data_IF_741292056140
#
_entry.id   IF_741292056140
#
_cell.length_a   1.000
_cell.length_b   1.000
_cell.length_c   1.000
_cell.angle_alpha   90.00
_cell.angle_beta   90.00
_cell.angle_gamma   90.00
#
_symmetry.space_group_name_H-M   'P 1'
#
loop_
_entity.id
_entity.type
_entity.pdbx_description
1 polymer ?
#
# COMPACT_ATOMS: atom_id res chain seq x y z
N UNK A 1 -25.19 -30.99 12.44
CA UNK A 1 -24.63 -30.33 12.96
C UNK A 1 -25.00 -30.29 14.39
N UNK A 2 -23.98 -30.30 14.73
CA UNK A 2 -24.69 -29.94 16.59
C UNK A 2 -24.78 -28.41 17.12
N UNK A 3 -25.60 -28.13 18.30
CA UNK A 3 -25.35 -26.79 18.73
C UNK A 3 -25.63 -26.91 19.95
N UNK A 4 -24.70 -25.83 20.61
CA UNK A 4 -24.74 -25.63 21.96
C UNK A 4 -25.62 -23.93 22.62
N UNK A 5 -26.13 -24.39 23.03
CA UNK A 5 -26.79 -22.76 23.60
C UNK A 5 -26.20 -21.74 24.31
N UNK A 6 -26.10 -20.64 23.56
CA UNK A 6 -25.59 -19.39 24.18
C UNK A 6 -26.49 -18.51 24.22
N UNK A 7 -25.85 -17.52 25.37
CA UNK A 7 -26.95 -16.62 25.45
C UNK A 7 -26.21 -15.39 25.51
N UNK A 8 -26.99 -13.92 25.53
CA UNK A 8 -26.96 -12.58 26.08
C UNK A 8 -27.80 -11.79 25.99
N UNK A 9 -28.31 -10.42 26.49
CA UNK A 9 -28.72 -9.32 27.11
C UNK A 9 -30.39 -9.70 26.28
N UNK A 10 -30.24 -9.95 25.28
CA UNK A 10 -31.34 -10.83 24.52
C UNK A 10 -31.75 -12.05 24.23
N UNK A 11 -31.18 -12.92 24.98
CA UNK A 11 -31.58 -14.15 25.53
C UNK A 11 -30.66 -15.14 24.58
N UNK A 12 -31.59 -16.31 24.98
CA UNK A 12 -30.72 -17.62 24.08
C UNK A 12 -30.88 -17.91 23.26
N UNK A 13 -29.82 -18.19 21.91
CA UNK A 13 -29.46 -18.36 20.98
C UNK A 13 -28.73 -19.83 20.61
N UNK A 14 -28.82 -20.90 19.64
CA UNK A 14 -27.83 -21.39 18.88
C UNK A 14 -26.72 -21.42 18.28
N UNK A 15 -25.48 -21.58 18.61
CA UNK A 15 -24.41 -21.65 18.09
C UNK A 15 -23.84 -23.03 17.85
N UNK A 16 -23.53 -23.26 16.61
CA UNK A 16 -22.72 -24.51 16.32
C UNK A 16 -21.67 -25.08 17.29
N UNK A 17 -21.49 -26.11 17.78
CA UNK A 17 -20.92 -26.62 18.81
C UNK A 17 -19.69 -26.74 18.57
N UNK A 18 -19.27 -26.79 17.60
CA UNK A 18 -17.69 -26.54 16.99
C UNK A 18 -16.89 -25.67 17.24
N UNK A 19 -17.71 -24.20 17.23
CA UNK A 19 -17.39 -23.13 17.04
C UNK A 19 -17.01 -22.42 18.72
N UNK A 20 -16.17 -21.35 18.49
CA UNK A 20 -15.29 -20.50 19.78
C UNK A 20 -16.34 -19.33 20.10
N UNK A 21 -17.01 -18.95 19.26
CA UNK A 21 -17.85 -18.09 18.58
C UNK A 21 -19.06 -17.72 19.91
N UNK A 22 -19.30 -17.07 20.66
CA UNK A 22 -20.57 -16.76 21.29
C UNK A 22 -22.37 -16.30 20.54
N UNK A 23 -23.15 -15.66 21.55
CA UNK A 23 -24.23 -15.58 21.07
C UNK A 23 -24.17 -14.10 20.03
N UNK A 24 -23.51 -13.12 20.83
CA UNK A 24 -23.41 -11.81 19.95
C UNK A 24 -23.07 -12.04 18.81
N UNK A 25 -21.96 -13.12 18.12
CA UNK A 25 -21.68 -13.51 16.97
C UNK A 25 -22.38 -13.97 16.00
N UNK A 26 -23.22 -14.94 16.68
CA UNK A 26 -24.46 -15.69 16.27
C UNK A 26 -25.21 -14.87 15.55
N UNK A 27 -26.10 -14.25 16.36
CA UNK A 27 -26.68 -12.56 15.73
C UNK A 27 -26.16 -12.25 14.83
N UNK A 28 -24.76 -11.66 15.23
CA UNK A 28 -24.08 -10.53 13.57
C UNK A 28 -24.69 -11.42 12.45
N UNK A 29 -24.14 -13.24 12.56
CA UNK A 29 -24.28 -13.72 10.93
C UNK A 29 -25.75 -13.87 10.83
N UNK A 30 -26.62 -14.50 11.24
CA UNK A 30 -27.99 -14.15 11.02
C UNK A 30 -28.30 -12.57 10.43
N UNK A 31 -28.27 -11.40 11.59
CA UNK A 31 -28.62 -9.74 10.82
C UNK A 31 -28.05 -9.33 9.79
N UNK A 32 -26.41 -9.59 9.49
CA UNK A 32 -25.36 -9.14 8.41
C UNK A 32 -25.90 -9.81 7.46
N UNK A 33 -26.23 -10.21 6.45
CA UNK A 33 -26.03 -11.25 5.44
C UNK A 33 -26.14 -10.56 4.06
N UNK A 34 -24.88 -9.43 4.17
CA UNK A 34 -24.38 -8.30 3.21
C UNK A 34 -23.08 -8.46 2.94
N UNK A 35 -23.19 -9.06 0.99
CA UNK A 35 -21.83 -8.78 0.68
C UNK A 35 -20.89 -10.10 0.87
N UNK A 36 -19.81 -10.59 0.72
CA UNK A 36 -18.80 -11.28 0.85
C UNK A 36 -17.74 -10.84 1.31
N UNK A 37 -17.50 -9.63 1.82
CA UNK A 37 -16.23 -9.04 2.30
C UNK A 37 -16.63 -9.40 4.00
N UNK A 38 -15.44 -9.89 4.16
CA UNK A 38 -15.13 -10.40 5.78
C UNK A 38 -14.13 -9.45 5.99
N UNK A 39 -14.26 -9.01 7.16
CA UNK A 39 -13.26 -8.15 8.25
C UNK A 39 -11.74 -8.59 7.92
N UNK A 40 -10.93 -7.75 8.18
CA UNK A 40 -9.36 -8.29 7.91
C UNK A 40 -9.12 -8.97 9.01
N UNK A 41 -8.16 -10.16 8.34
CA UNK A 41 -7.62 -10.82 9.68
C UNK A 41 -6.34 -9.60 10.09
N UNK A 42 -6.19 -8.85 9.35
CA UNK A 42 -4.93 -7.71 10.28
C UNK A 42 -5.76 -7.17 11.56
N UNK A 43 -6.74 -7.00 11.06
CA UNK A 43 -7.54 -6.30 12.45
C UNK A 43 -8.15 -7.18 13.63
N UNK A 44 -8.74 -8.51 13.04
CA UNK A 44 -8.85 -9.40 14.14
C UNK A 44 -7.51 -9.56 15.32
N UNK A 45 -5.98 -9.88 14.46
CA UNK A 45 -4.82 -10.15 14.97
C UNK A 45 -4.86 -8.81 15.87
N UNK A 46 -4.94 -7.70 15.35
CA UNK A 46 -4.60 -6.35 15.92
C UNK A 46 -5.60 -6.51 16.99
N UNK A 47 -6.75 -6.26 16.96
CA UNK A 47 -8.05 -6.99 18.51
C UNK A 47 -7.39 -7.71 19.64
N UNK A 48 -6.99 -9.11 19.13
CA UNK A 48 -5.84 -9.48 20.01
C UNK A 48 -4.51 -9.44 20.43
N UNK A 49 -3.71 -8.49 19.73
CA UNK A 49 -2.73 -7.37 20.54
C UNK A 49 -3.29 -6.93 21.54
N UNK A 50 -4.55 -5.91 21.25
CA UNK A 50 -4.99 -4.61 22.05
C UNK A 50 -5.78 -5.82 23.23
N UNK A 51 -6.13 -6.67 23.29
CA UNK A 51 -6.68 -7.65 24.07
C UNK A 51 -5.93 -8.02 25.39
N UNK A 52 -4.45 -8.75 24.66
CA UNK A 52 -3.40 -9.57 25.28
C UNK A 52 -2.90 -8.02 26.03
N UNK A 53 -2.62 -6.95 25.58
CA UNK A 53 -1.92 -5.60 25.94
C UNK A 53 -2.85 -4.96 27.36
N UNK A 54 -4.26 -5.22 27.05
CA UNK A 54 -4.78 -4.49 27.77
C UNK A 54 -5.23 -5.89 29.52
N UNK A 55 -5.04 -7.09 28.75
CA UNK A 55 -5.31 -7.73 30.05
C UNK A 55 -3.90 -7.81 30.75
N UNK A 56 -2.65 -7.68 30.29
CA UNK A 56 -1.87 -7.71 31.13
C UNK A 56 -1.74 -6.06 31.72
N UNK A 57 -1.90 -5.18 31.41
CA UNK A 57 -2.38 -3.46 31.83
C UNK A 57 -3.38 -3.67 33.18
N UNK A 58 -4.32 -4.23 32.87
CA UNK A 58 -5.04 -4.43 33.98
C UNK A 58 -4.64 -5.17 35.18
N UNK A 59 -3.56 -6.21 34.67
CA UNK A 59 -2.98 -7.35 35.96
C UNK A 59 -2.18 -6.18 36.83
N UNK A 60 -1.35 -5.01 36.16
CA UNK A 60 -0.24 -4.05 36.63
C UNK A 60 -1.13 -3.18 37.27
N UNK A 61 -2.26 -3.06 37.35
CA UNK A 61 -3.42 -1.84 38.05
C UNK A 61 -4.54 -2.75 38.82
N UNK A 62 -4.18 -3.94 39.21
CA UNK A 62 -4.72 -5.02 40.27
C UNK A 62 -6.43 -4.78 39.67
N UNK A 63 -6.86 -4.73 38.48
CA UNK A 63 -8.22 -4.65 38.08
C UNK A 63 -8.37 -6.32 37.14
N UNK A 64 -7.23 -7.36 37.48
CA UNK A 64 -7.63 -8.20 36.70
C UNK A 64 -6.79 -9.37 37.69
N UNK A 65 -6.96 -10.78 37.88
CA UNK A 65 -5.67 -11.55 38.28
C UNK A 65 -5.00 -11.94 37.38
N UNK A 66 -3.61 -12.58 37.72
CA UNK A 66 -3.03 -12.87 37.00
C UNK A 66 -3.36 -14.38 35.73
N UNK A 67 -4.09 -15.47 36.92
CA UNK A 67 -4.66 -17.02 36.04
C UNK A 67 -5.49 -16.42 34.84
N UNK A 68 -6.42 -15.55 34.99
CA UNK A 68 -7.72 -15.30 33.96
C UNK A 68 -6.66 -14.41 32.90
N UNK A 69 -5.68 -13.67 33.02
CA UNK A 69 -4.55 -12.99 32.26
C UNK A 69 -4.01 -13.30 31.78
N UNK A 70 -3.25 -14.55 31.85
CA UNK A 70 -2.40 -16.06 31.34
C UNK A 70 -3.34 -16.66 30.01
N UNK A 71 -4.62 -17.02 30.58
CA UNK A 71 -5.03 -17.52 29.58
C UNK A 71 -5.97 -16.92 28.83
N UNK A 72 -6.08 -15.41 28.87
CA UNK A 72 -6.62 -14.61 28.01
C UNK A 72 -5.15 -14.46 26.99
N UNK A 73 -4.10 -13.95 27.84
CA UNK A 73 -2.88 -13.66 26.89
C UNK A 73 -2.51 -15.04 25.65
N UNK A 74 -2.63 -16.30 26.43
CA UNK A 74 -2.30 -17.84 25.61
C UNK A 74 -3.39 -18.01 24.46
N UNK A 75 -5.28 -17.32 24.60
CA UNK A 75 -5.84 -17.08 23.56
C UNK A 75 -5.52 -16.49 22.78
N UNK A 76 -5.12 -15.04 23.12
CA UNK A 76 -5.11 -14.18 22.33
C UNK A 76 -3.75 -14.59 21.16
N UNK A 77 -2.56 -15.11 21.54
CA UNK A 77 -1.31 -15.52 20.43
C UNK A 77 -1.92 -16.76 19.76
N UNK A 78 -2.50 -17.67 19.94
CA UNK A 78 -3.10 -18.48 19.25
C UNK A 78 -4.18 -17.68 18.03
N UNK A 79 -4.90 -16.72 18.42
CA UNK A 79 -5.40 -15.83 17.30
C UNK A 79 -4.40 -14.85 16.56
N UNK A 80 -3.51 -14.40 16.80
CA UNK A 80 -2.21 -13.74 16.37
C UNK A 80 -1.62 -14.32 15.83
N UNK A 81 -1.27 -15.82 15.97
CA UNK A 81 -0.64 -16.73 15.15
C UNK A 81 -1.78 -17.53 14.06
N UNK A 82 -2.77 -17.03 13.62
CA UNK A 82 -3.79 -17.48 12.81
C UNK A 82 -4.30 -18.97 13.05
N UNK A 83 -4.35 -19.57 13.94
CA UNK A 83 -4.46 -21.05 14.14
C UNK A 83 -6.35 -20.80 14.85
N UNK A 84 -6.77 -19.59 14.69
CA UNK A 84 -8.46 -19.54 14.89
C UNK A 84 -8.66 -18.78 14.04
N UNK A 85 -8.20 -18.40 12.93
CA UNK A 85 -8.81 -17.67 11.87
C UNK A 85 -10.20 -18.00 11.23
N UNK A 86 -10.39 -18.81 11.30
CA UNK A 86 -11.93 -19.80 11.03
C UNK A 86 -13.02 -19.51 11.74
N UNK A 87 -12.62 -18.72 13.47
CA UNK A 87 -13.59 -18.61 14.07
C UNK A 87 -13.81 -16.85 13.98
N UNK A 88 -13.83 -16.08 12.85
CA UNK A 88 -13.82 -14.98 12.66
C UNK A 88 -15.31 -14.79 11.54
N UNK A 89 -16.31 -15.13 11.41
CA UNK A 89 -16.85 -15.00 10.34
C UNK A 89 -17.53 -13.98 9.60
N UNK A 90 -17.40 -12.75 10.71
CA UNK A 90 -18.29 -11.32 10.87
C UNK A 90 -18.31 -11.11 9.38
N UNK A 91 -18.49 -10.26 8.33
CA UNK A 91 -18.55 -9.30 7.47
C UNK A 91 -18.25 -8.22 7.77
N UNK A 92 -17.65 -7.08 6.52
CA UNK A 92 -17.97 -5.84 6.51
C UNK A 92 -18.44 -5.12 7.18
N UNK A 93 -19.87 -5.59 6.52
CA UNK A 93 -21.30 -4.51 6.97
C UNK A 93 -22.09 -4.93 7.87
N UNK A 94 -21.74 -4.66 9.05
CA UNK A 94 -21.78 -4.62 10.34
C UNK A 94 -22.28 -3.49 10.60
N UNK A 95 -22.22 -3.29 12.13
CA UNK A 95 -22.40 -2.40 12.52
C UNK A 95 -21.16 -1.22 12.71
N UNK A 96 -21.21 -0.27 12.54
CA UNK A 96 -20.13 1.21 12.09
C UNK A 96 -18.77 1.05 13.16
N UNK A 97 -19.54 0.75 14.39
CA UNK A 97 -18.61 1.08 15.33
C UNK A 97 -17.72 -0.02 15.57
N UNK A 98 -17.92 -0.95 14.40
CA UNK A 98 -16.84 -2.73 14.85
C UNK A 98 -17.52 -3.30 15.90
N UNK A 99 -18.40 -2.76 16.94
CA UNK A 99 -18.90 -3.41 17.96
C UNK A 99 -19.05 -5.63 17.77
N UNK A 100 -20.01 -5.63 16.51
CA UNK A 100 -19.75 -7.03 16.74
C UNK A 100 -18.54 -7.64 16.47
N UNK A 101 -17.78 -7.17 15.59
CA UNK A 101 -15.98 -7.60 15.47
C UNK A 101 -15.19 -7.52 16.78
N UNK A 102 -15.59 -6.97 17.32
CA UNK A 102 -14.82 -6.69 18.67
C UNK A 102 -15.09 -7.41 19.92
N UNK A 103 -16.62 -7.98 19.76
CA UNK A 103 -17.44 -8.71 20.91
C UNK A 103 -17.06 -10.19 20.28
N UNK A 104 -16.82 -10.86 19.04
CA UNK A 104 -16.25 -11.57 18.37
C UNK A 104 -15.30 -12.11 18.96
N UNK A 105 -13.93 -11.06 19.09
CA UNK A 105 -12.54 -11.66 19.31
C UNK A 105 -12.84 -11.92 20.80
N UNK A 106 -13.57 -10.98 21.45
CA UNK A 106 -13.77 -11.22 22.89
C UNK A 106 -14.46 -12.82 23.51
N UNK A 107 -15.72 -13.01 22.57
CA UNK A 107 -16.47 -14.23 22.89
C UNK A 107 -15.34 -15.55 22.69
N UNK A 108 -14.68 -15.28 21.52
CA UNK A 108 -13.47 -16.43 20.78
C UNK A 108 -12.38 -16.58 21.84
N UNK A 109 -12.19 -15.44 22.53
CA UNK A 109 -10.64 -15.45 23.72
C UNK A 109 -11.53 -16.07 24.95
N UNK A 110 -12.26 -15.48 25.00
CA UNK A 110 -12.88 -16.49 26.39
C UNK A 110 -13.39 -17.83 26.55
N UNK A 111 -13.83 -17.94 25.18
CA UNK A 111 -14.69 -19.53 24.70
C UNK A 111 -12.60 -20.26 24.97
N UNK A 112 -12.31 -19.63 23.93
CA UNK A 112 -10.44 -20.44 24.31
C UNK A 112 -10.00 -20.62 25.71
N UNK A 113 -9.84 -19.52 26.39
CA UNK A 113 -9.10 -19.35 27.95
C UNK A 113 -10.04 -20.25 28.57
N UNK A 114 -11.46 -20.51 28.91
CA UNK A 114 -11.98 -21.35 29.11
C UNK A 114 -11.66 -23.03 29.16
N UNK A 115 -11.57 -23.55 27.65
CA UNK A 115 -10.75 -24.42 27.38
C UNK A 115 -9.76 -24.77 27.96
N UNK A 116 -8.67 -23.90 27.72
CA UNK A 116 -7.19 -23.55 28.47
C UNK A 116 -7.22 -24.01 29.60
N UNK A 117 -7.95 -23.49 30.15
CA UNK A 117 -8.30 -23.54 31.41
C UNK A 117 -8.94 -24.79 32.50
N UNK A 118 -9.35 -25.49 31.50
CA UNK A 118 -10.28 -26.74 31.90
C UNK A 118 -12.32 -25.97 33.01
N UNK A 119 -12.21 -24.89 32.75
CA UNK A 119 -13.21 -24.76 33.91
C UNK A 119 -13.83 -22.85 33.29
N UNK A 120 -15.37 -22.71 33.18
CA UNK A 120 -15.85 -21.73 32.85
C UNK A 120 -15.21 -20.52 34.07
N UNK A 121 -13.88 -19.82 33.71
CA UNK A 121 -13.44 -18.50 34.66
C UNK A 121 -13.66 -17.51 34.12
N UNK A 122 -13.57 -17.42 32.45
CA UNK A 122 -13.05 -16.05 31.94
C UNK A 122 -14.28 -15.73 31.25
N UNK A 123 -15.14 -14.19 31.30
CA UNK A 123 -16.23 -14.12 30.93
C UNK A 123 -15.62 -12.91 29.28
N UNK A 124 -16.65 -12.28 28.51
CA UNK A 124 -15.90 -12.24 27.32
C UNK A 124 -16.52 -10.18 27.41
N UNK A 125 -16.68 -10.10 28.57
CA UNK A 125 -17.47 -8.69 28.77
C UNK A 125 -16.23 -8.16 29.89
N UNK A 126 -16.50 -8.86 31.18
CA UNK A 126 -15.97 -8.12 32.64
C UNK A 126 -14.18 -9.04 32.66
N UNK A 127 -13.56 -9.56 31.62
CA UNK A 127 -12.89 -9.81 31.96
C UNK A 127 -11.97 -9.48 30.73
N UNK A 128 -12.53 -10.07 29.30
CA UNK A 128 -11.57 -10.02 28.00
C UNK A 128 -11.68 -8.41 27.54
N UNK A 129 -12.85 -8.19 27.85
CA UNK A 129 -13.09 -6.58 27.38
C UNK A 129 -12.90 -5.55 28.91
N UNK A 130 -12.06 -5.88 29.79
CA UNK A 130 -11.87 -5.05 31.04
C UNK A 130 -11.38 -3.62 30.63
N UNK A 131 -11.79 -2.50 30.99
CA UNK A 131 -11.00 -1.01 30.86
C UNK A 131 -11.61 -1.02 29.55
N UNK A 132 -12.23 -1.23 28.74
CA UNK A 132 -12.21 -1.10 27.45
C UNK A 132 -13.48 -0.96 27.30
N UNK A 133 -13.73 -0.30 25.70
CA UNK A 133 -15.22 -0.27 24.96
C UNK A 133 -14.61 -0.21 23.62
N UNK A 134 -15.88 -1.33 22.73
CA UNK A 134 -15.34 -1.39 21.21
C UNK A 134 -15.15 0.15 20.63
N UNK A 135 -15.49 1.10 21.39
CA UNK A 135 -15.31 2.46 20.95
C UNK A 135 -13.93 3.22 20.51
N UNK A 136 -12.87 2.77 21.81
CA UNK A 136 -11.52 2.69 21.94
C UNK A 136 -10.81 1.53 21.33
N UNK A 137 -11.57 0.40 21.68
CA UNK A 137 -10.44 -0.78 20.91
C UNK A 137 -10.18 -1.09 19.82
N UNK A 138 -11.67 -0.82 18.83
CA UNK A 138 -11.40 -0.90 17.33
C UNK A 138 -10.66 0.32 16.84
N UNK A 139 -10.47 1.65 17.17
CA UNK A 139 -10.01 2.18 15.80
C UNK A 139 -8.46 1.88 16.53
N UNK A 140 -7.97 1.54 18.10
CA UNK A 140 -6.76 1.04 18.39
C UNK A 140 -6.38 0.41 17.34
N UNK A 141 -7.16 -0.96 17.37
CA UNK A 141 -7.30 -1.89 16.33
C UNK A 141 -6.59 -1.25 14.22
N UNK A 142 -7.60 -0.50 13.98
CA UNK A 142 -7.09 -0.25 13.07
C UNK A 142 -5.77 0.88 12.76
N UNK A 143 -5.81 1.73 13.76
CA UNK A 143 -4.43 1.84 13.39
C UNK A 143 -2.98 0.77 13.54
N UNK A 144 -3.25 0.12 15.10
CA UNK A 144 -2.13 -1.34 14.82
C UNK A 144 -1.70 -2.01 13.28
N UNK A 145 -3.18 -2.29 12.77
CA UNK A 145 -3.08 -2.62 11.40
C UNK A 145 -2.87 -2.05 10.52
N UNK A 146 -3.08 -0.91 10.05
CA UNK A 146 -2.72 -0.14 9.17
C UNK A 146 -1.24 0.28 9.23
N UNK A 147 -0.54 0.30 10.83
CA UNK A 147 0.93 0.86 10.83
C UNK A 147 1.38 -0.68 10.25
N UNK A 148 0.97 -1.58 11.12
CA UNK A 148 2.10 -2.93 10.41
C UNK A 148 1.82 -3.63 9.02
N UNK A 149 0.44 -3.22 8.18
CA UNK A 149 0.48 -3.74 7.03
C UNK A 149 1.49 -2.06 6.17
N UNK A 150 1.75 -1.19 6.36
CA UNK A 150 2.93 -0.21 5.76
C UNK A 150 4.16 -0.38 6.46
N UNK A 151 4.20 -0.72 6.98
CA UNK A 151 5.72 -1.23 7.93
C UNK A 151 6.46 -2.68 7.37
N UNK A 152 5.54 -3.38 7.26
CA UNK A 152 5.91 -4.85 6.77
C UNK A 152 6.17 -5.48 5.85
N UNK A 153 4.72 -4.59 5.03
CA UNK A 153 4.49 -5.14 3.26
C UNK A 153 5.11 -4.25 2.26
N UNK A 154 4.34 -2.93 2.93
CA UNK A 154 4.12 -2.10 1.84
C UNK A 154 5.91 -1.63 1.78
N UNK A 155 6.28 -0.80 2.69
CA UNK A 155 7.72 -0.50 2.62
C UNK A 155 8.51 -1.78 2.10
N UNK A 156 8.57 -3.16 2.66
CA UNK A 156 9.81 -3.99 2.34
C UNK A 156 9.68 -4.67 0.32
N UNK A 157 8.30 -4.02 0.03
CA UNK A 157 8.45 -4.36 -1.22
C UNK A 157 8.65 -3.54 -2.30
N UNK A 158 8.18 -1.82 -1.60
CA UNK A 158 8.84 -0.58 -2.77
C UNK A 158 10.49 -0.65 -2.35
N UNK A 159 11.13 -0.60 -1.10
CA UNK A 159 12.48 -0.72 -1.23
C UNK A 159 12.79 -2.13 -2.11
N UNK A 160 12.51 -3.41 -2.42
CA UNK A 160 12.63 -4.34 -3.12
C UNK A 160 12.85 -4.04 -4.85
N UNK A 161 12.04 -3.00 -5.12
CA UNK A 161 11.10 -2.62 -6.37
C UNK A 161 12.59 -1.65 -7.22
N UNK A 162 12.66 -0.49 -5.39
CA UNK A 162 13.69 0.97 -5.93
C UNK A 162 14.97 -0.01 -5.99
N UNK A 163 15.36 -0.73 -5.59
CA UNK A 163 17.18 -1.54 -5.25
C UNK A 163 17.11 -1.91 -7.11
N UNK A 164 15.81 -2.73 -7.45
CA UNK A 164 16.12 -3.11 -8.64
C UNK A 164 16.55 -1.78 -10.02
N UNK A 165 15.67 -0.73 -9.49
CA UNK A 165 15.67 0.24 -10.55
C UNK A 165 16.92 0.95 -10.42
N UNK A 166 17.72 1.12 -9.33
CA UNK A 166 18.57 1.79 -9.08
C UNK A 166 19.65 1.24 -9.41
N UNK A 167 19.73 -0.57 -9.44
CA UNK A 167 20.65 -1.78 -9.98
C UNK A 167 20.43 -1.22 -11.60
N UNK A 168 19.75 -1.00 -12.42
CA UNK A 168 19.01 -0.91 -13.85
C UNK A 168 19.26 0.21 -14.09
N UNK A 169 19.95 1.73 -13.76
CA UNK A 169 19.62 3.02 -13.69
C UNK A 169 21.82 2.92 -13.39
N UNK A 170 22.26 2.39 -12.86
CA UNK A 170 23.34 2.31 -12.38
C UNK A 170 23.88 1.42 -14.13
N UNK A 171 23.69 0.36 -13.99
CA UNK A 171 23.67 -0.39 -15.58
C UNK A 171 23.87 0.00 -17.23
N UNK A 172 22.35 1.47 -17.11
CA UNK A 172 22.43 1.44 -18.85
C UNK A 172 22.88 3.36 -18.23
N UNK A 173 23.85 3.70 -17.13
CA UNK A 173 23.92 4.70 -17.38
C UNK A 173 24.67 5.54 -18.44
N UNK A 174 25.55 4.29 -19.24
CA UNK A 174 26.12 4.99 -20.86
C UNK A 174 25.64 4.68 -22.10
N UNK A 175 23.98 4.33 -21.64
CA UNK A 175 23.11 4.18 -22.77
C UNK A 175 22.10 5.45 -23.32
N UNK A 176 22.89 6.14 -24.50
CA UNK A 176 22.25 7.39 -24.46
C UNK A 176 20.96 6.63 -25.23
N UNK A 177 19.89 7.55 -25.39
CA UNK A 177 18.63 7.13 -25.77
C UNK A 177 17.77 8.46 -25.98
N UNK A 178 16.87 8.72 -27.18
CA UNK A 178 15.93 10.39 -27.25
C UNK A 178 15.24 10.02 -25.57
N UNK A 179 14.89 11.73 -25.59
CA UNK A 179 13.32 11.75 -24.30
C UNK A 179 12.74 11.90 -24.76
N UNK A 180 11.46 12.03 -24.43
CA UNK A 180 10.53 12.14 -24.97
C UNK A 180 9.80 13.43 -23.89
N UNK A 181 8.84 13.96 -24.72
CA UNK A 181 7.93 15.31 -23.99
C UNK A 181 6.95 15.14 -24.76
N UNK A 182 5.62 15.35 -24.04
CA UNK A 182 3.93 14.82 -24.69
C UNK A 182 4.33 13.79 -25.42
N UNK A 183 4.52 12.71 -25.46
CA UNK A 183 5.08 11.53 -26.35
C UNK A 183 5.59 11.97 -27.61
N UNK A 184 6.17 13.10 -27.77
CA UNK A 184 6.79 13.52 -28.78
C UNK A 184 8.53 13.68 -28.57
N UNK A 185 9.31 13.36 -29.56
CA UNK A 185 10.69 13.19 -29.28
C UNK A 185 11.26 14.48 -28.85
N UNK A 186 12.41 14.31 -28.20
CA UNK A 186 12.56 15.48 -27.47
C UNK A 186 14.61 15.17 -26.97
N UNK A 187 14.94 16.14 -26.47
CA UNK A 187 16.47 16.14 -26.49
C UNK A 187 16.84 15.05 -25.79
N UNK A 188 17.84 14.18 -26.51
CA UNK A 188 18.85 12.87 -25.36
C UNK A 188 18.81 13.29 -24.16
N UNK A 189 18.78 11.79 -23.42
CA UNK A 189 19.30 11.57 -21.65
C UNK A 189 19.38 10.13 -21.84
N UNK A 190 20.49 9.31 -20.75
CA UNK A 190 20.15 8.04 -20.39
C UNK A 190 19.37 7.27 -20.35
N UNK A 191 19.05 6.20 -20.74
CA UNK A 191 18.41 5.17 -20.03
C UNK A 191 18.41 4.85 -18.78
N UNK A 192 19.64 5.19 -18.28
CA UNK A 192 19.92 4.86 -16.71
C UNK A 192 19.24 6.39 -16.46
N UNK A 193 18.88 7.73 -16.68
CA UNK A 193 18.58 8.69 -16.25
C UNK A 193 17.05 8.52 -16.20
N UNK A 194 16.17 7.99 -17.33
CA UNK A 194 15.03 7.55 -17.03
C UNK A 194 14.88 6.56 -15.89
N UNK A 195 15.40 5.53 -15.75
CA UNK A 195 15.17 5.01 -14.61
C UNK A 195 15.51 5.18 -13.71
N UNK A 196 16.31 6.14 -13.11
CA UNK A 196 16.32 6.55 -11.93
C UNK A 196 15.50 7.89 -11.85
N UNK A 197 14.45 8.47 -12.48
CA UNK A 197 13.42 8.63 -12.20
C UNK A 197 12.17 8.22 -11.41
N UNK A 198 12.14 6.71 -12.39
CA UNK A 198 11.46 5.86 -11.21
C UNK A 198 11.97 5.59 -10.04
N UNK A 199 13.04 5.45 -9.47
CA UNK A 199 13.81 4.97 -8.29
C UNK A 199 13.36 6.15 -7.49
N UNK A 200 13.85 7.41 -8.13
CA UNK A 200 13.45 8.72 -7.34
C UNK A 200 11.92 8.60 -6.73
N UNK A 201 10.74 8.18 -7.46
CA UNK A 201 9.35 8.37 -7.24
C UNK A 201 9.00 7.16 -6.02
N UNK A 202 9.62 6.29 -6.04
CA UNK A 202 9.54 5.08 -5.18
C UNK A 202 10.50 5.71 -3.89
N UNK A 203 11.40 6.54 -4.15
CA UNK A 203 12.15 6.77 -2.59
C UNK A 203 11.32 7.60 -1.68
N UNK A 204 10.83 8.76 -2.37
CA UNK A 204 9.53 9.79 -2.16
C UNK A 204 8.24 9.10 -1.54
N UNK A 205 8.23 8.08 -2.01
CA UNK A 205 6.64 7.56 -2.27
C UNK A 205 7.20 6.75 -0.15
N UNK A 206 8.40 6.18 -0.33
CA UNK A 206 8.92 5.78 1.23
C UNK A 206 8.95 6.38 2.15
N UNK A 207 9.67 7.70 1.97
CA UNK A 207 9.11 9.18 3.00
C UNK A 207 7.85 9.30 3.31
N UNK A 208 7.07 9.45 2.18
CA UNK A 208 5.27 9.81 2.29
C UNK A 208 4.91 8.63 3.50
N UNK A 209 5.04 7.57 3.16
CA UNK A 209 4.66 6.66 4.03
C UNK A 209 5.14 6.70 5.37
N UNK A 210 6.45 7.01 5.53
CA UNK A 210 7.00 6.62 6.79
C UNK A 210 6.95 7.63 7.65
N UNK A 211 6.32 8.72 6.98
CA UNK A 211 5.95 9.81 8.02
C UNK A 211 4.49 9.82 8.24
N UNK A 212 4.30 9.61 7.29
CA UNK A 212 2.44 9.13 7.86
C UNK A 212 2.07 8.25 8.34
N UNK A 213 3.02 7.01 9.06
CA UNK A 213 2.40 5.99 9.94
C UNK A 213 2.97 6.49 11.57
N UNK A 214 3.58 8.08 11.78
CA UNK A 214 3.83 8.47 13.36
C UNK A 214 2.43 8.88 13.91
N UNK A 215 0.65 9.23 12.65
CA UNK A 215 -0.22 9.53 13.41
C UNK A 215 -1.03 8.05 13.78
N UNK A 216 -0.42 6.64 13.01
CA UNK A 216 -0.95 5.63 13.24
C UNK A 216 -0.42 4.94 14.79
N UNK A 217 0.56 5.77 15.42
CA UNK A 217 0.94 5.33 16.18
C UNK A 217 0.18 6.34 17.59
N UNK A 218 -0.30 6.36 17.52
CA UNK A 218 -1.06 7.12 18.73
C UNK A 218 -2.38 6.65 18.55
N UNK A 219 -3.01 5.87 19.99
CA UNK A 219 -4.03 4.80 20.04
C UNK A 219 -5.45 5.56 21.34
N UNK A 220 -6.43 5.61 20.79
CA UNK A 220 -7.83 6.22 21.28
C UNK A 220 -7.86 4.57 22.44
N UNK A 221 -7.60 3.98 22.64
CA UNK A 221 -7.86 2.68 23.73
C UNK A 221 -7.24 3.47 25.21
N UNK A 222 -8.22 3.73 26.08
CA UNK A 222 -8.52 3.86 27.21
C UNK A 222 -9.25 5.07 27.08
N UNK A 223 -10.05 5.48 26.05
CA UNK A 223 -11.06 6.61 25.95
C UNK A 223 -12.25 6.46 26.50
N UNK A 224 -12.36 4.48 26.20
CA UNK A 224 -13.71 3.89 26.69
C UNK A 224 -14.63 4.20 25.91
N UNK A 225 -15.83 5.13 25.99
CA UNK A 225 -17.45 4.22 25.55
C UNK A 225 -16.97 6.45 24.89
N UNK A 226 -16.94 7.29 25.11
CA UNK A 226 -16.98 8.82 24.90
C UNK A 226 -15.71 9.43 25.09
N UNK A 227 -14.61 8.68 25.32
CA UNK A 227 -13.14 9.80 25.51
C UNK A 227 -12.63 9.73 27.04
N UNK A 228 -13.50 9.58 27.66
CA UNK A 228 -13.70 10.25 29.23
C UNK A 228 -13.08 9.15 30.00
N UNK A 229 -12.12 7.72 29.80
CA UNK A 229 -12.28 6.74 30.60
C UNK A 229 -13.23 6.19 31.47
N UNK A 230 -14.52 6.24 31.64
CA UNK A 230 -15.04 5.85 32.51
C UNK A 230 -14.92 3.94 32.76
N UNK A 231 -14.83 4.02 33.63
CA UNK A 231 -14.47 2.57 34.55
C UNK A 231 -12.97 1.87 34.01
N UNK A 232 -12.06 2.58 33.39
CA UNK A 232 -10.67 2.53 33.42
C UNK A 232 -10.23 2.68 34.81
N UNK A 233 -9.21 2.08 35.15
CA UNK A 233 -8.15 2.75 36.15
C UNK A 233 -7.36 3.61 35.73
N UNK A 234 -6.72 4.79 36.78
CA UNK A 234 -5.87 5.35 35.97
C UNK A 234 -4.50 5.12 35.65
N UNK A 235 -4.00 5.42 34.41
CA UNK A 235 -2.75 4.76 33.54
C UNK A 235 -3.17 3.42 33.14
N UNK A 236 -4.49 3.05 32.97
CA UNK A 236 -4.38 2.02 31.87
C UNK A 236 -4.39 2.68 30.47
N UNK A 237 -4.23 3.41 29.76
CA UNK A 237 -4.15 3.58 28.36
C UNK A 237 -2.59 3.32 28.48
N UNK A 238 -1.83 4.55 29.30
CA UNK A 238 -0.18 4.32 29.22
C UNK A 238 0.28 3.05 29.30
N UNK A 239 -0.25 2.15 29.97
CA UNK A 239 0.07 0.89 30.73
C UNK A 239 -0.36 -0.10 29.23
N UNK A 240 -1.59 0.27 28.84
CA UNK A 240 -1.32 -0.84 27.55
C UNK A 240 -0.95 -0.70 26.33
N UNK A 241 -0.76 0.76 25.99
CA UNK A 241 0.06 1.46 24.97
C UNK A 241 1.98 0.85 25.32
N UNK A 242 1.95 0.92 26.39
CA UNK A 242 3.49 0.04 26.88
C UNK A 242 4.01 -1.10 26.91
N UNK A 243 2.95 -2.15 26.91
CA UNK A 243 2.50 -3.22 26.48
C UNK A 243 1.97 -3.62 25.13
N UNK A 244 1.47 -3.13 24.39
CA UNK A 244 1.47 -3.11 22.70
C UNK A 244 2.71 -2.49 21.90
N UNK A 245 3.49 -1.48 22.45
CA UNK A 245 4.79 -1.28 22.03
C UNK A 245 6.04 -2.40 22.07
N UNK A 246 5.71 -2.99 23.59
CA UNK A 246 6.54 -4.05 23.89
C UNK A 246 6.47 -5.36 23.15
N UNK A 247 5.42 -5.87 22.43
CA UNK A 247 4.51 -6.70 22.21
C UNK A 247 5.12 -6.90 20.35
N UNK A 248 5.20 -5.79 19.83
CA UNK A 248 4.52 -5.86 18.60
C UNK A 248 6.26 -5.18 17.80
N UNK A 249 7.20 -4.37 18.99
CA UNK A 249 8.54 -4.45 18.98
C UNK A 249 8.61 -2.95 18.23
N UNK A 250 7.39 -2.30 18.42
CA UNK A 250 7.09 -0.74 18.06
C UNK A 250 6.61 0.47 18.78
N UNK A 251 7.08 1.34 18.78
CA UNK A 251 6.39 2.52 19.66
C UNK A 251 5.01 2.75 19.24
N UNK A 252 4.09 2.50 20.38
CA UNK A 252 2.82 3.30 20.46
C UNK A 252 2.46 4.14 21.69
N UNK A 253 1.78 5.28 21.66
CA UNK A 253 1.59 5.73 23.03
C UNK A 253 -0.21 6.36 22.74
N UNK A 254 -0.37 6.52 24.12
CA UNK A 254 -1.69 7.15 24.63
C UNK A 254 -1.78 8.32 23.37
N UNK A 255 -3.22 8.50 22.72
CA UNK A 255 -3.47 9.55 22.00
C UNK A 255 -3.36 10.59 22.87
N UNK A 256 -3.24 11.88 22.47
CA UNK A 256 -3.45 13.10 24.10
C UNK A 256 -4.79 13.51 23.78
N UNK A 257 -5.71 13.11 22.74
CA UNK A 257 -6.99 13.70 23.17
C UNK A 257 -7.77 12.44 22.32
N UNK A 258 -8.61 11.84 23.92
CA UNK A 258 -9.51 10.87 23.09
C UNK A 258 -10.87 10.87 22.58
N UNK A 259 -11.32 12.30 22.68
CA UNK A 259 -12.62 12.90 22.06
C UNK A 259 -12.03 12.69 20.80
N UNK A 260 -10.90 13.31 19.88
CA UNK A 260 -10.41 13.16 18.77
C UNK A 260 -10.09 11.83 18.24
N UNK A 261 -9.43 11.02 18.97
CA UNK A 261 -9.37 9.61 18.58
C UNK A 261 -10.39 8.61 18.32
N UNK A 262 -11.22 9.22 19.38
CA UNK A 262 -12.68 8.38 19.17
C UNK A 262 -13.20 8.59 18.23
N UNK A 263 -13.60 10.06 17.30
CA UNK A 263 -14.57 10.41 16.42
C UNK A 263 -13.50 11.12 15.09
N UNK A 264 -12.83 11.17 14.65
CA UNK A 264 -11.34 11.30 13.87
C UNK A 264 -10.99 10.54 13.34
N UNK A 265 -10.67 9.96 12.42
CA UNK A 265 -10.04 9.20 11.67
C UNK A 265 -8.78 9.50 10.63
N UNK A 266 -8.52 11.06 10.59
CA UNK A 266 -7.44 11.77 9.87
C UNK A 266 -5.71 11.01 9.63
N UNK A 267 -6.04 10.34 10.78
CA UNK A 267 -4.27 9.68 10.56
C UNK A 267 -4.49 8.35 9.60
N UNK A 268 -5.77 7.84 9.21
CA UNK A 268 -6.00 6.84 8.73
C UNK A 268 -5.99 7.35 6.97
N UNK A 269 -6.55 8.53 6.56
CA UNK A 269 -6.86 9.10 5.20
C UNK A 269 -5.71 9.73 4.93
N UNK A 270 -4.72 10.47 5.84
CA UNK A 270 -3.55 10.77 5.78
C UNK A 270 -2.37 9.87 5.40
N UNK A 271 -2.48 8.94 5.99
CA UNK A 271 -1.43 7.51 5.95
C UNK A 271 -2.46 6.60 4.23
N UNK A 272 -3.45 6.85 4.01
CA UNK A 272 -4.03 6.19 2.87
C UNK A 272 -3.74 7.28 1.74
N UNK A 273 -3.62 8.36 1.55
CA UNK A 273 -3.31 9.77 0.73
C UNK A 273 -1.67 9.40 0.40
N UNK A 274 -1.05 8.66 1.37
CA UNK A 274 0.35 8.12 0.77
C UNK A 274 0.13 7.00 0.06
N UNK A 275 -0.53 6.09 0.50
CA UNK A 275 -0.46 4.46 -0.92
C UNK A 275 -1.11 5.55 -1.98
N UNK A 276 -2.13 6.45 -2.00
CA UNK A 276 -2.57 6.67 -3.26
C UNK A 276 -1.15 7.49 -4.33
N UNK A 277 -0.31 8.36 -3.38
CA UNK A 277 0.46 8.76 -4.12
C UNK A 277 1.32 7.98 -4.91
N UNK A 278 1.78 6.61 -3.85
CA UNK A 278 2.56 5.91 -4.63
C UNK A 278 1.67 5.04 -5.48
N UNK A 279 0.43 4.85 -5.61
CA UNK A 279 -0.31 4.27 -6.58
C UNK A 279 -0.08 4.96 -7.98
N UNK A 280 -0.42 6.39 -7.49
CA UNK A 280 0.57 7.24 -9.07
C UNK A 280 1.15 7.00 -9.23
N UNK A 281 2.64 7.16 -8.66
CA UNK A 281 4.13 6.99 -8.79
C UNK A 281 3.69 5.29 -9.94
N UNK A 282 3.71 4.59 -9.10
CA UNK A 282 3.66 2.94 -9.96
C UNK A 282 3.01 2.67 -11.27
N UNK A 283 1.65 3.93 -11.46
CA UNK A 283 0.58 3.90 -12.37
C UNK A 283 1.94 4.65 -13.61
N UNK A 284 2.24 5.48 -13.46
CA UNK A 284 3.13 6.26 -14.10
C UNK A 284 4.72 5.62 -15.09
N UNK A 285 5.15 4.35 -13.76
CA UNK A 285 5.95 3.59 -13.71
C UNK A 285 5.93 2.40 -14.71
N UNK A 286 4.45 1.90 -14.79
CA UNK A 286 4.51 0.73 -15.64
C UNK A 286 3.91 1.46 -16.83
N UNK A 287 3.00 2.30 -16.83
CA UNK A 287 2.46 3.04 -17.97
C UNK A 287 4.30 3.51 -19.06
N UNK A 288 4.98 3.84 -18.68
CA UNK A 288 6.17 4.18 -18.95
C UNK A 288 6.69 2.83 -19.90
N UNK A 289 7.17 1.49 -19.12
CA UNK A 289 7.93 0.49 -19.31
C UNK A 289 7.25 -0.14 -20.37
N UNK A 290 5.91 -0.11 -20.21
CA UNK A 290 4.79 -0.54 -21.34
C UNK A 290 4.98 0.13 -22.46
N UNK A 291 5.19 0.95 -22.37
CA UNK A 291 4.69 2.08 -23.99
C UNK A 291 6.74 1.92 -24.71
N UNK A 292 7.87 2.12 -23.79
CA UNK A 292 8.80 1.62 -24.16
C UNK A 292 9.46 0.48 -24.48
N UNK A 293 8.32 -0.48 -24.14
CA UNK A 293 8.65 -2.19 -24.90
C UNK A 293 7.30 -2.38 -26.11
N UNK A 294 6.73 -1.70 -26.14
CA UNK A 294 5.41 -2.03 -27.12
C UNK A 294 6.59 -1.80 -28.55
N UNK A 295 5.46 -2.81 -29.05
CA UNK A 295 5.94 -3.82 -30.30
C UNK A 295 5.92 -4.97 -30.42
N UNK A 296 6.42 -6.07 -30.99
CA UNK A 296 8.15 -5.58 -31.17
C UNK A 296 8.44 -4.75 -32.40
N UNK A 297 7.80 -4.67 -33.46
CA UNK A 297 8.47 -3.85 -34.24
C UNK A 297 7.78 -3.06 -34.84
N UNK A 298 6.11 -2.77 -34.76
CA UNK A 298 5.92 -1.87 -34.72
C UNK A 298 5.33 -0.61 -34.17
N UNK A 299 5.79 -0.89 -32.45
CA UNK A 299 6.17 -0.02 -31.53
C UNK A 299 7.47 0.53 -31.12
N UNK A 300 7.43 1.34 -30.17
CA UNK A 300 8.79 1.72 -29.76
C UNK A 300 10.00 0.70 -29.32
N UNK A 301 9.84 -0.30 -28.51
CA UNK A 301 10.84 -1.22 -28.48
C UNK A 301 12.23 -1.12 -28.53
N UNK A 302 12.23 -0.05 -27.30
CA UNK A 302 13.30 0.26 -26.70
C UNK A 302 13.54 -0.64 -25.21
N UNK A 303 12.85 -0.88 -24.77
CA UNK A 303 13.34 -2.01 -23.79
C UNK A 303 12.69 -3.26 -24.18
N UNK A 304 12.92 -4.89 -23.65
CA UNK A 304 12.14 -5.66 -23.86
C UNK A 304 12.20 -6.21 -22.45
N UNK A 305 10.81 -6.75 -22.23
CA UNK A 305 10.49 -7.44 -20.72
C UNK A 305 10.63 -8.98 -21.06
N UNK A 306 10.50 -9.70 -19.78
CA UNK A 306 10.76 -10.94 -19.96
C UNK A 306 9.13 -11.13 -20.30
N UNK A 307 9.09 -12.69 -21.08
CA UNK A 307 8.03 -13.68 -21.56
C UNK A 307 7.12 -14.61 -20.39
N UNK A 308 6.08 -14.17 -19.82
CA UNK A 308 5.73 -15.10 -18.58
C UNK A 308 4.82 -15.93 -19.19
N UNK A 309 3.71 -15.19 -20.12
CA UNK A 309 2.54 -16.13 -20.26
C UNK A 309 2.70 -16.02 -21.83
N UNK A 310 1.81 -16.96 -22.66
CA UNK A 310 1.24 -16.86 -24.05
C UNK A 310 0.25 -15.41 -24.20
N UNK A 311 0.03 -13.79 -24.79
CA UNK A 311 -0.61 -13.26 -24.34
C UNK A 311 -1.54 -12.91 -25.43
N UNK A 312 -1.97 -13.72 -26.17
CA UNK A 312 -3.75 -14.16 -27.16
C UNK A 312 -3.64 -15.39 -27.53
N UNK A 313 -4.97 -15.59 -27.43
CA UNK A 313 -5.83 -17.07 -28.03
C UNK A 313 -5.79 -17.28 -29.39
N UNK A 314 -5.46 -15.85 -30.21
CA UNK A 314 -5.46 -16.23 -31.33
C UNK A 314 -4.58 -15.78 -32.44
N UNK A 315 -3.59 -15.31 -31.63
CA UNK A 315 -2.43 -13.91 -32.24
C UNK A 315 -1.26 -15.19 -32.12
N UNK A 316 -0.54 -16.30 -32.44
CA UNK A 316 0.07 -17.39 -32.00
C UNK A 316 1.78 -16.10 -31.91
N UNK A 317 2.16 -16.41 -30.34
CA UNK A 317 3.72 -15.78 -30.56
C UNK A 317 3.73 -13.92 -29.55
N UNK A 318 2.22 -13.72 -29.84
CA UNK A 318 1.97 -12.03 -29.21
C UNK A 318 2.29 -12.20 -27.63
N UNK A 319 3.31 -11.52 -26.88
CA UNK A 319 3.40 -11.54 -25.50
C UNK A 319 3.01 -10.12 -25.27
N UNK A 320 2.32 -9.77 -24.15
CA UNK A 320 1.46 -8.60 -23.59
C UNK A 320 2.51 -7.93 -22.59
N UNK A 321 2.88 -7.14 -21.98
CA UNK A 321 3.49 -6.36 -20.74
C UNK A 321 2.25 -6.71 -19.33
N UNK A 322 1.68 -8.19 -19.01
CA UNK A 322 0.51 -7.83 -18.46
C UNK A 322 0.82 -7.75 -17.03
N UNK A 323 2.23 -7.46 -16.28
CA UNK A 323 2.73 -7.39 -14.90
C UNK A 323 2.23 -5.41 -15.03
N UNK A 324 2.93 -4.63 -15.97
CA UNK A 324 2.38 -3.65 -15.75
C UNK A 324 0.96 -3.39 -15.98
N UNK A 325 -0.06 -3.91 -16.69
CA UNK A 325 -1.50 -3.93 -16.66
C UNK A 325 -1.91 -4.16 -15.27
N UNK A 326 -1.50 -5.06 -14.82
CA UNK A 326 -1.66 -5.41 -13.15
C UNK A 326 -1.38 -4.51 -12.36
N UNK A 327 -0.42 -3.77 -12.70
CA UNK A 327 0.10 -2.32 -11.69
C UNK A 327 -1.09 -1.76 -11.66
N UNK A 328 -1.29 -1.08 -12.94
CA UNK A 328 -2.43 0.29 -13.30
C UNK A 328 -3.76 -0.20 -12.82
N UNK A 329 -4.03 -1.51 -13.38
CA UNK A 329 -5.34 -1.87 -12.50
C UNK A 329 -5.40 -1.53 -10.64
N UNK A 330 -4.81 -2.01 -10.08
CA UNK A 330 -3.90 -1.78 -8.90
C UNK A 330 -4.00 -0.68 -8.05
N UNK A 331 -3.08 -0.04 -9.27
CA UNK A 331 -3.55 1.57 -8.98
C UNK A 331 -4.73 2.15 -8.77
N UNK A 332 -5.55 1.82 -10.02
CA UNK A 332 -7.08 2.33 -10.07
C UNK A 332 -8.02 2.20 -8.96
N UNK A 333 -7.64 0.77 -8.47
CA UNK A 333 -8.59 0.25 -7.12
C UNK A 333 -8.15 1.41 -6.38
N UNK A 334 -6.70 1.52 -5.54
CA UNK A 334 -6.13 2.38 -4.64
C UNK A 334 -6.69 4.08 -4.51
N UNK A 335 -7.26 4.14 -5.52
CA UNK A 335 -7.45 5.77 -5.86
C UNK A 335 -9.08 5.35 -5.53
N UNK A 336 -9.82 4.11 -6.06
CA UNK A 336 -11.34 3.92 -5.83
C UNK A 336 -11.40 3.82 -4.19
N UNK A 337 -10.47 3.26 -3.45
CA UNK A 337 -10.48 3.18 -1.97
C UNK A 337 -10.23 4.53 -1.11
N UNK A 338 -9.27 4.88 -1.80
CA UNK A 338 -9.07 6.36 -1.18
C UNK A 338 -10.14 7.34 -1.14
N UNK A 339 -11.13 7.10 -1.71
CA UNK A 339 -12.45 8.41 -2.07
C UNK A 339 -13.08 7.72 -0.97
N UNK A 340 -13.55 6.45 -0.78
CA UNK A 340 -14.40 5.46 0.19
C UNK A 340 -13.76 5.74 1.49
N UNK A 341 -12.55 5.63 2.02
CA UNK A 341 -11.90 6.09 3.07
C UNK A 341 -11.84 7.32 3.87
N UNK A 342 -11.87 8.62 2.63
CA UNK A 342 -12.35 10.07 2.57
C UNK A 342 -13.64 10.06 3.30
N UNK A 343 -14.91 9.57 2.23
CA UNK A 343 -15.83 9.78 2.84
C UNK A 343 -15.89 9.26 4.02
N UNK A 344 -16.06 7.82 4.47
CA UNK A 344 -15.89 7.02 5.88
C UNK A 344 -15.65 7.99 6.63
N UNK A 345 -14.42 8.43 6.91
CA UNK A 345 -13.38 9.43 7.77
C UNK A 345 -14.22 10.80 8.22
N UNK A 346 -14.86 11.24 7.26
CA UNK A 346 -15.59 12.53 7.62
C UNK A 346 -17.01 12.29 8.25
N UNK A 347 -17.63 11.13 8.25
CA UNK A 347 -19.11 10.77 8.51
C UNK A 347 -18.68 10.63 10.22
N UNK A 348 -18.11 11.13 11.28
CA UNK A 348 -17.82 11.06 12.07
C UNK A 348 -18.83 12.27 13.01
N UNK A 349 -19.72 11.77 13.82
CA UNK A 349 -20.63 12.38 14.37
C UNK A 349 -20.59 12.18 16.31
N UNK A 350 -20.77 13.75 17.23
CA UNK A 350 -20.42 13.89 17.94
C UNK A 350 -19.50 12.69 18.64
N UNK A 351 -19.06 11.97 19.45
CA UNK A 351 -17.92 11.27 19.92
C UNK A 351 -17.45 9.82 19.19
N UNK A 352 -18.53 9.53 18.20
CA UNK A 352 -17.91 8.47 17.43
C UNK A 352 -17.82 8.41 16.37
N UNK A 353 -17.11 8.02 15.18
CA UNK A 353 -17.03 7.61 13.61
C UNK A 353 -17.93 6.38 13.73
N UNK A 354 -19.10 5.99 12.79
CA UNK A 354 -19.63 4.74 12.49
C UNK A 354 -19.17 4.12 10.93
N UNK A 355 -18.04 4.69 10.73
CA UNK A 355 -18.04 3.76 8.48
C UNK A 355 -16.46 3.19 9.71
N UNK A 356 -16.30 2.75 10.70
CA UNK A 356 -14.92 2.18 10.88
C UNK A 356 -14.70 1.14 10.16
N UNK A 357 -15.14 -0.01 9.92
CA UNK A 357 -15.17 -1.25 9.18
C UNK A 357 -14.86 -1.39 7.82
N UNK A 358 -15.53 -0.36 7.27
CA UNK A 358 -15.57 -0.25 5.32
C UNK A 358 -13.99 0.74 5.28
N UNK A 359 -14.13 1.59 6.22
CA UNK A 359 -12.33 2.43 6.12
C UNK A 359 -11.33 1.68 6.40
N UNK A 360 -11.47 1.11 7.63
CA UNK A 360 -10.37 -0.22 7.35
C UNK A 360 -10.03 -1.07 6.51
N UNK A 361 -11.30 -1.78 5.85
CA UNK A 361 -11.30 -2.56 5.06
C UNK A 361 -10.51 -2.19 3.77
N UNK A 362 -10.67 -0.87 3.03
CA UNK A 362 -10.53 -0.50 1.98
C UNK A 362 -9.23 -0.01 1.95
N UNK A 363 -8.53 0.69 3.36
CA UNK A 363 -7.12 0.92 3.75
C UNK A 363 -6.21 -0.53 3.55
N UNK A 364 -6.94 -1.27 4.31
CA UNK A 364 -6.16 -2.96 4.15
C UNK A 364 -5.59 -3.22 2.48
N UNK A 365 -7.13 -3.74 2.09
CA UNK A 365 -7.25 -3.57 0.63
C UNK A 365 -6.04 -3.08 -0.72
N UNK A 366 -5.67 -1.68 -0.04
CA UNK A 366 -5.14 -0.95 -0.76
C UNK A 366 -3.69 -1.09 -0.39
N UNK A 367 -2.95 -1.22 1.00
CA UNK A 367 -1.92 -1.99 1.02
C UNK A 367 -1.47 -2.97 0.58
N UNK A 368 -2.69 -3.91 1.07
CA UNK A 368 -2.02 -5.64 0.23
C UNK A 368 -1.92 -5.60 -1.39
N UNK A 369 -2.58 -4.76 -1.96
CA UNK A 369 -2.59 -4.28 -3.42
C UNK A 369 -1.21 -3.91 -4.04
N UNK A 370 -0.96 -2.94 -3.12
CA UNK A 370 0.11 -1.99 -3.33
C UNK A 370 1.66 -3.41 -3.11
N UNK A 371 1.62 -4.00 -2.15
CA UNK A 371 2.90 -4.49 -1.79
C UNK A 371 2.82 -5.95 -2.87
N UNK A 372 1.54 -6.86 -3.32
CA UNK A 372 1.49 -7.57 -3.73
C UNK A 372 2.23 -7.51 -5.49
N UNK A 373 1.09 -5.95 -6.03
CA UNK A 373 1.76 -5.57 -7.78
C UNK A 373 3.24 -5.26 -7.58
N UNK A 374 4.14 -4.48 -6.46
CA UNK A 374 5.39 -4.49 -6.40
C UNK A 374 6.17 -5.40 -6.33
N UNK A 375 5.88 -6.83 -5.89
CA UNK A 375 6.71 -7.59 -5.52
C UNK A 375 6.36 -8.79 -6.70
N UNK A 376 5.33 -8.71 -7.18
CA UNK A 376 4.86 -9.35 -8.85
C UNK A 376 5.92 -8.56 -9.78
N UNK A 377 5.68 -7.42 -9.86
CA UNK A 377 5.91 -6.30 -11.01
C UNK A 377 7.58 -6.59 -10.68
N UNK A 378 8.06 -6.68 -9.89
CA UNK A 378 9.64 -6.78 -9.16
C UNK A 378 10.03 -8.06 -10.12
N UNK A 379 9.70 -9.08 -9.45
CA UNK A 379 10.19 -10.08 -9.76
C UNK A 379 9.67 -10.70 -11.42
N UNK A 380 8.56 -10.57 -11.66
CA UNK A 380 8.16 -11.02 -13.41
C UNK A 380 8.45 -9.86 -14.13
N UNK A 381 8.78 -8.61 -13.95
CA UNK A 381 8.89 -7.84 -15.28
C UNK A 381 10.68 -7.00 -14.80
N UNK A 382 10.50 -6.17 -13.83
CA UNK A 382 11.54 -4.90 -13.40
C UNK A 382 12.77 -5.76 -13.63
N UNK A 383 13.20 -6.92 -12.73
CA UNK A 383 14.10 -7.54 -12.84
C UNK A 383 14.99 -8.37 -13.83
N UNK A 384 14.20 -8.15 -14.80
CA UNK A 384 14.13 -8.73 -16.14
C UNK A 384 14.21 -7.89 -17.41
N UNK A 385 13.68 -6.43 -16.91
CA UNK A 385 14.45 -5.47 -18.35
C UNK A 385 15.76 -5.56 -18.89
N UNK A 386 15.82 -5.17 -20.65
CA UNK A 386 17.09 -5.37 -21.36
C UNK A 386 16.30 -4.29 -22.14
N UNK A 387 17.65 -3.43 -22.33
CA UNK A 387 17.78 -2.11 -23.33
C UNK A 387 17.61 -3.18 -24.77
N UNK A 388 17.26 -2.60 -25.66
CA UNK A 388 16.57 -2.91 -26.91
C UNK A 388 17.94 -1.50 -27.39
N UNK A 389 19.19 -2.14 -27.36
CA UNK A 389 19.93 -1.49 -27.91
C UNK A 389 20.58 -0.65 -29.21
N UNK A 390 19.83 -1.68 -30.60
CA UNK A 390 19.91 -1.56 -31.72
C UNK A 390 18.49 -0.40 -32.08
N UNK A 391 17.64 -1.15 -31.57
CA UNK A 391 16.54 0.67 -31.84
C UNK A 391 16.46 1.36 -31.26
N UNK A 392 16.91 1.34 -29.56
CA UNK A 392 17.92 2.98 -29.43
C UNK A 392 18.44 3.36 -30.39
N UNK A 393 19.45 3.05 -30.51
CA UNK A 393 20.53 3.38 -31.48
C UNK A 393 19.93 4.08 -32.76
N UNK A 394 18.97 3.43 -33.33
CA UNK A 394 18.23 3.61 -34.57
C UNK A 394 17.19 4.95 -34.34
N UNK A 395 16.67 4.95 -33.18
CA UNK A 395 16.11 5.80 -33.04
C UNK A 395 16.66 7.56 -32.79
N UNK A 396 17.63 7.29 -31.74
CA UNK A 396 18.45 8.39 -31.79
C UNK A 396 19.38 9.22 -32.52
N UNK A 397 19.62 8.08 -33.59
CA UNK A 397 20.58 8.71 -35.15
C UNK A 397 19.22 9.45 -35.75
N UNK A 398 18.00 8.86 -36.25
CA UNK A 398 16.64 9.77 -36.82
C UNK A 398 16.35 10.44 -36.20
N UNK A 399 16.61 11.22 -34.93
CA UNK A 399 15.90 12.25 -34.31
C UNK A 399 16.68 13.50 -34.58
N UNK A 400 15.11 14.21 -34.89
CA UNK A 400 15.82 15.89 -35.80
C UNK A 400 16.04 16.43 -34.26
N UNK A 401 15.90 16.27 -33.08
CA UNK A 401 15.61 16.82 -31.95
C UNK A 401 17.33 17.14 -31.60
N UNK A 402 18.36 16.28 -32.08
CA UNK A 402 19.63 16.70 -32.15
C UNK A 402 20.22 17.87 -32.51
N UNK A 403 19.25 18.61 -33.26
CA UNK A 403 19.54 20.01 -33.46
C UNK A 403 20.14 20.76 -32.69
N UNK A 404 19.37 20.90 -31.49
CA UNK A 404 19.45 21.45 -30.43
C UNK A 404 20.75 21.39 -29.82
N UNK A 405 22.12 20.54 -30.16
CA UNK A 405 23.26 21.08 -29.62
C UNK A 405 23.93 21.99 -30.76
N UNK A 406 23.29 22.36 -32.03
CA UNK A 406 24.20 23.38 -32.76
C UNK A 406 23.09 24.73 -32.70
N UNK A 407 22.33 24.50 -31.32
CA UNK A 407 22.10 26.28 -30.99
C UNK A 407 23.38 27.01 -30.83
N UNK A 408 24.71 26.47 -29.70
CA UNK A 408 25.22 27.52 -29.62
C UNK A 408 26.78 27.93 -30.72
N UNK A 409 26.20 27.19 -31.78
CA UNK A 409 27.25 27.42 -33.07
C UNK A 409 26.75 28.17 -33.78
N UNK A 410 25.28 28.09 -33.86
CA UNK A 410 24.77 28.59 -34.93
C UNK A 410 23.90 28.73 -34.99
N UNK A 411 23.11 29.57 -33.46
CA UNK A 411 21.96 30.26 -33.46
C UNK A 411 20.83 29.40 -33.47
N UNK A 412 19.65 29.36 -33.23
CA UNK A 412 18.47 28.82 -32.56
C UNK A 412 17.52 28.79 -34.46
N UNK A 413 17.50 29.97 -35.10
CA UNK A 413 17.04 29.93 -36.76
C UNK A 413 17.73 29.25 -37.43
N UNK A 414 18.87 28.94 -37.44
CA UNK A 414 19.58 27.93 -38.46
C UNK A 414 19.37 26.38 -38.31
N UNK A 415 19.65 26.37 -36.69
CA UNK A 415 19.38 24.98 -36.29
C UNK A 415 17.66 24.29 -36.58
N UNK A 416 16.78 25.44 -36.06
CA UNK A 416 15.50 25.34 -36.84
C UNK A 416 15.39 25.10 -38.53
N UNK A 417 16.01 25.86 -39.51
CA UNK A 417 16.43 25.66 -40.56
C UNK A 417 16.77 24.10 -40.91
N UNK A 418 17.57 23.64 -40.61
CA UNK A 418 17.92 22.16 -40.84
C UNK A 418 16.99 21.29 -40.57
N UNK A 419 16.68 21.68 -39.23
CA UNK A 419 15.72 20.50 -38.89
C UNK A 419 14.04 20.38 -39.88
N UNK A 420 13.67 21.75 -39.98
CA UNK A 420 12.54 21.63 -40.93
C UNK A 420 12.87 21.11 -42.28
N UNK A 421 14.58 21.16 -42.62
CA UNK A 421 14.43 20.57 -44.27
C UNK A 421 14.77 19.40 -43.96
N UNK A 422 15.34 18.85 -42.86
CA UNK A 422 15.20 17.38 -42.71
C UNK A 422 13.63 16.53 -42.57
N UNK A 423 13.10 17.14 -41.80
CA UNK A 423 11.84 16.71 -41.80
C UNK A 423 11.18 16.35 -43.50
N UNK A 424 11.09 17.46 -43.95
CA UNK A 424 10.19 17.42 -45.65
C UNK A 424 10.90 17.14 -46.47
N UNK A 425 12.51 16.57 -46.39
CA UNK A 425 13.28 15.98 -47.38
C UNK A 425 13.29 14.44 -46.99
N UNK A 426 13.62 14.43 -46.11
CA UNK A 426 14.02 13.13 -45.36
C UNK A 426 15.39 12.67 -45.16
N UNK A 427 16.25 13.84 -45.44
CA UNK A 427 17.44 13.67 -45.04
C UNK A 427 17.40 13.64 -43.66
N UNK A 428 18.66 13.25 -43.65
CA UNK A 428 19.35 13.29 -41.86
C UNK A 428 19.56 15.25 -42.00
N UNK A 429 19.76 14.99 -40.17
CA UNK A 429 19.99 16.59 -39.95
C UNK A 429 21.53 16.79 -40.38
N UNK A 430 22.14 15.89 -40.38
CA UNK A 430 23.82 16.22 -41.31
C UNK A 430 24.08 16.36 -42.67
N UNK A 431 23.18 15.89 -43.42
CA UNK A 431 22.87 16.04 -44.82
C UNK A 431 22.07 17.38 -45.10
N UNK A 432 21.16 17.68 -44.00
CA UNK A 432 19.76 18.94 -44.27
C UNK A 432 21.40 20.12 -43.64
N UNK A 433 22.13 20.16 -42.79
CA UNK A 433 22.81 20.89 -42.80
C UNK A 433 23.78 21.12 -43.81
N UNK A 434 24.30 20.09 -44.58
CA UNK A 434 25.56 20.59 -45.77
C UNK A 434 24.33 20.69 -46.81
N UNK A 435 23.28 20.71 -47.30
CA UNK A 435 22.58 20.70 -47.98
C UNK A 435 22.47 22.27 -48.43
N UNK A 436 21.88 22.96 -47.07
CA UNK A 436 21.37 24.32 -46.60
C UNK A 436 23.19 25.16 -46.87
N UNK A 437 24.15 24.56 -46.59
CA UNK A 437 25.62 25.04 -46.92
C UNK A 437 25.84 26.17 -45.04
N UNK A 438 25.20 25.57 -44.13
CA UNK A 438 24.97 25.98 -42.81
C UNK A 438 26.18 25.54 -42.35
N UNK A 439 26.66 24.38 -42.70
CA UNK A 439 27.76 23.34 -41.68
C UNK A 439 28.22 22.36 -42.96
N UNK A 440 29.55 22.20 -42.62
CA UNK A 440 30.64 20.90 -43.23
C UNK A 440 29.77 19.66 -42.74
N UNK A 441 30.07 18.68 -43.09
CA UNK A 441 29.55 17.20 -42.42
C UNK A 441 30.86 16.85 -41.01
N UNK A 442 32.01 17.33 -41.50
CA UNK A 442 32.62 17.43 -40.27
C UNK A 442 32.85 18.08 -38.67
N UNK A 443 32.00 19.62 -39.60
CA UNK A 443 31.73 20.53 -38.33
C UNK A 443 30.41 20.14 -37.54
N UNK A 444 29.59 19.76 -38.41
CA UNK A 444 28.22 18.71 -37.92
C UNK A 444 28.83 17.56 -37.11
N UNK A 445 29.69 16.73 -37.17
CA UNK A 445 29.88 15.56 -36.70
C UNK A 445 31.21 16.04 -34.95
N UNK A 446 31.29 17.00 -35.03
CA UNK A 446 31.85 17.71 -34.19
C UNK A 446 31.07 18.17 -33.14
N UNK A 447 30.17 19.36 -33.51
CA UNK A 447 29.01 19.64 -32.65
C UNK A 447 28.10 18.66 -32.49
N UNK A 448 27.66 17.94 -32.69
CA UNK A 448 26.04 17.21 -32.63
C UNK A 448 26.73 15.69 -32.16
N UNK A 449 26.92 15.77 -30.92
CA UNK A 449 27.21 14.31 -29.93
C UNK A 449 26.49 13.96 -29.15
N UNK A 450 25.74 13.34 -28.92
CA UNK A 450 24.45 12.89 -28.42
C UNK A 450 24.96 12.75 -26.40
N UNK A 451 26.16 12.21 -26.62
CA UNK A 451 26.71 11.52 -25.00
C UNK A 451 26.75 13.28 -24.47
N UNK A 452 27.02 14.38 -25.14
CA UNK A 452 27.68 15.52 -24.41
C UNK A 452 26.21 16.20 -24.16
N UNK A 453 25.11 15.63 -24.78
CA UNK A 453 23.48 16.35 -24.16
C UNK A 453 22.78 16.04 -23.42
N UNK A 454 23.33 15.16 -22.00
CA UNK A 454 22.83 14.46 -21.36
C UNK A 454 22.82 14.83 -20.14
N UNK A 455 24.06 16.23 -19.60
CA UNK A 455 24.46 16.76 -18.34
C UNK A 455 24.40 18.55 -18.76
N UNK A 456 24.63 18.98 -18.25
CA UNK A 456 24.89 20.47 -18.24
C UNK A 456 26.10 20.38 -18.75
N UNK A 457 26.37 21.84 -19.80
CA UNK A 457 27.59 22.19 -19.75
C UNK A 457 28.83 22.68 -18.33
N UNK A 458 29.98 22.02 -19.03
CA UNK A 458 30.88 21.92 -17.99
C UNK A 458 31.61 23.22 -17.91
#
# INVERSE_FOLDING_TARGET
MEYRIEHDTMGEIRVPADRLWGAQTQRSCENFRIGEGRMPREVIHALAAVKRAAARANVALGALDERRADAICAACDEIRSGALDEQFPLVVWQTGSGTQTNMNVNEVIANRANALLGEALVHPNDHVNRSQSSNDAFPAAMHIAARLAVEERVLPALDALRETFDRLSAEYSGVVKIGRTHLQDATPLTLGQEISGWSGMLAHGREMLTVSCAGLAELALGGTAVGTGLNAPAGFAEAAAAELSALLGREFVTAPNKFHALSSKDALVFSHGALKALAGDLMKIANDVRWLASGPRCGLGELILPENEPGSSIMPGKVNPTQCEAVTMAAVQVMGNDAAVGFAASQGNFQLNVFMPVLIYNFLQSARLLADVMDSFNRNCAAGIRANRAVIAAHLRDSLMLVTALNPYIGYENAAKIARHAHKTGMTLREAAVDLGLLTGEQFDRYVKPENMVHPLS
#
